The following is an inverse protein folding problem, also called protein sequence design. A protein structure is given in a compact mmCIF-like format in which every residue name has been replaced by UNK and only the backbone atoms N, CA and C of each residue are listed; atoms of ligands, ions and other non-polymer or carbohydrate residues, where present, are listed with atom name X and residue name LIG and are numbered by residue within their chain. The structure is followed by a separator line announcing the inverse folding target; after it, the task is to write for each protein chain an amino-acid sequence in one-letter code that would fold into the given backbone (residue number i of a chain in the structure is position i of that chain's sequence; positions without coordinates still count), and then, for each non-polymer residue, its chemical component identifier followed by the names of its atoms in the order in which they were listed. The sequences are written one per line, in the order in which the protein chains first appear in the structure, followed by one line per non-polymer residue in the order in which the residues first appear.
data_IF_278002887160
#
_entry.id   IF_278002887160
#
_cell.length_a   1.000
_cell.length_b   1.000
_cell.length_c   1.000
_cell.angle_alpha   90.00
_cell.angle_beta   90.00
_cell.angle_gamma   90.00
#
_symmetry.space_group_name_H-M   'P 1'
#
loop_
_entity.id
_entity.type
_entity.pdbx_description
1 polymer ?
#
# COMPACT_ATOMS: atom_id res chain seq x y z
N UNK A 1 -10.83 1.86 -18.10
CA UNK A 1 -10.81 1.17 -19.05
C UNK A 1 -12.05 0.49 -19.39
N UNK A 2 -12.15 0.74 -20.75
CA UNK A 2 -13.47 0.27 -21.03
C UNK A 2 -14.18 -1.12 -20.93
N UNK A 3 -12.98 -1.78 -21.36
CA UNK A 3 -12.82 -3.53 -21.37
C UNK A 3 -11.62 -3.86 -20.57
N UNK A 4 -12.34 -4.76 -19.48
CA UNK A 4 -11.43 -5.14 -18.04
C UNK A 4 -10.32 -6.27 -18.45
N UNK A 5 -10.50 -7.28 -20.11
CA UNK A 5 -9.51 -7.84 -20.76
C UNK A 5 -8.85 -7.21 -21.12
N UNK A 6 -8.91 -6.24 -22.02
CA UNK A 6 -7.89 -5.14 -22.74
C UNK A 6 -8.18 -3.65 -22.68
N UNK A 7 -7.05 -3.32 -21.68
CA UNK A 7 -6.33 -1.68 -21.29
C UNK A 7 -5.69 -1.23 -21.16
N UNK A 8 -4.74 0.24 -21.73
CA UNK A 8 -3.38 0.20 -21.15
C UNK A 8 -3.58 0.53 -19.81
N UNK A 9 -2.09 0.63 -19.08
CA UNK A 9 -1.68 1.25 -17.80
C UNK A 9 -2.58 2.80 -17.74
N UNK A 10 -2.97 2.98 -16.27
CA UNK A 10 -2.85 4.22 -16.13
C UNK A 10 -2.35 4.65 -14.14
N UNK A 11 -1.68 5.72 -14.62
CA UNK A 11 -1.46 6.61 -13.05
C UNK A 11 -1.47 7.27 -12.88
N UNK A 12 -2.22 7.98 -11.74
CA UNK A 12 -2.82 9.20 -11.20
C UNK A 12 -2.68 9.56 -9.87
N UNK A 13 -1.99 10.28 -9.74
CA UNK A 13 -1.83 11.24 -8.68
C UNK A 13 -2.43 12.18 -7.94
N UNK A 14 -3.13 12.45 -7.03
CA UNK A 14 -4.27 12.83 -6.68
C UNK A 14 -3.85 14.20 -5.28
N UNK A 15 -3.12 13.88 -4.18
CA UNK A 15 -2.77 14.63 -3.17
C UNK A 15 -1.39 14.86 -3.41
N UNK A 16 -0.70 15.52 -2.13
CA UNK A 16 0.52 15.36 -1.75
C UNK A 16 1.00 17.31 -2.78
N UNK A 17 2.24 17.64 -3.15
CA UNK A 17 3.14 17.92 -3.72
C UNK A 17 2.23 19.27 -4.64
N UNK A 18 1.75 18.90 -5.34
CA UNK A 18 0.74 19.61 -6.66
C UNK A 18 -0.87 18.76 -6.29
N UNK A 19 -1.20 17.92 -5.35
CA UNK A 19 -2.48 18.40 -5.06
C UNK A 19 -2.88 19.59 -4.39
N UNK A 20 -4.40 19.21 -3.91
CA UNK A 20 -4.64 20.56 -2.85
C UNK A 20 -4.07 20.28 -1.08
N UNK A 21 -4.05 21.16 -0.99
CA UNK A 21 -4.20 21.35 0.73
C UNK A 21 -5.49 21.10 1.32
N UNK A 22 -4.67 20.68 3.24
CA UNK A 22 -6.11 21.11 3.71
C UNK A 22 -6.77 21.85 4.32
N UNK A 23 -7.84 22.13 5.23
CA UNK A 23 -8.04 22.94 5.23
C UNK A 23 -7.83 24.37 5.98
N UNK A 24 -6.52 24.08 6.38
CA UNK A 24 -5.38 24.75 7.47
C UNK A 24 -4.60 25.20 6.61
N UNK A 25 -4.79 24.29 5.47
CA UNK A 25 -3.29 25.24 4.63
C UNK A 25 -1.91 24.28 4.62
N UNK A 26 -2.18 22.92 4.83
CA UNK A 26 -0.84 21.08 5.34
C UNK A 26 -1.05 21.09 4.21
N UNK A 27 -0.03 20.20 3.94
CA UNK A 27 0.53 19.42 2.78
C UNK A 27 -0.17 18.20 3.18
N UNK A 28 -0.65 17.43 2.73
CA UNK A 28 -1.63 16.30 2.73
C UNK A 28 -0.24 14.81 1.95
N UNK A 29 -0.29 13.96 2.65
CA UNK A 29 0.09 12.57 1.99
C UNK A 29 -0.25 12.32 0.06
N UNK A 30 1.01 12.04 -0.64
CA UNK A 30 0.33 12.08 -1.76
C UNK A 30 -0.03 10.69 -2.39
N UNK A 31 -1.17 10.55 -2.77
CA UNK A 31 -1.82 9.27 -3.05
C UNK A 31 -2.23 9.03 -4.52
N UNK A 32 -1.38 8.16 -4.49
CA UNK A 32 -1.58 7.73 -6.42
C UNK A 32 -2.16 6.22 -6.41
N UNK A 33 -3.09 6.48 -7.48
CA UNK A 33 -3.79 5.55 -7.88
C UNK A 33 -2.79 4.72 -9.39
N UNK A 34 -2.67 3.83 -9.63
CA UNK A 34 -2.23 2.37 -10.33
C UNK A 34 -3.25 1.76 -10.87
N UNK A 35 -3.77 1.76 -12.01
CA UNK A 35 -3.88 0.39 -12.85
C UNK A 35 -3.04 -0.13 -13.52
N UNK A 36 -2.66 -1.22 -13.76
CA UNK A 36 -2.30 -2.35 -14.63
C UNK A 36 -2.45 -2.38 -16.22
N UNK A 37 -1.85 -2.68 -17.26
CA UNK A 37 -2.04 -2.68 -18.60
C UNK A 37 -2.45 -4.28 -18.53
N UNK A 38 -3.40 -4.64 -19.15
CA UNK A 38 -4.01 -5.68 -19.55
C UNK A 38 -4.54 -6.45 -20.74
N UNK A 39 -3.66 -7.35 -21.66
CA UNK A 39 -3.98 -7.85 -22.85
C UNK A 39 -4.99 -9.19 -22.84
N UNK A 40 -5.15 -9.89 -23.86
CA UNK A 40 -5.73 -10.87 -24.07
C UNK A 40 -4.65 -12.03 -24.48
N UNK A 41 -4.84 -13.22 -23.98
CA UNK A 41 -3.66 -14.05 -24.29
C UNK A 41 -2.25 -13.89 -23.05
N UNK A 42 -2.44 -13.30 -21.92
CA UNK A 42 -1.66 -12.91 -20.96
C UNK A 42 -1.93 -13.27 -19.69
N UNK A 43 -1.08 -13.89 -18.52
CA UNK A 43 -1.09 -13.81 -17.61
C UNK A 43 -1.05 -13.01 -16.69
N UNK A 44 -2.18 -12.88 -15.70
CA UNK A 44 -1.72 -11.38 -15.34
C UNK A 44 -1.35 -11.65 -13.21
N UNK A 45 -1.18 -12.63 -12.82
CA UNK A 45 -1.08 -13.29 -11.47
C UNK A 45 -1.51 -12.45 -10.53
N UNK A 46 -3.19 -12.32 -10.77
CA UNK A 46 -3.83 -11.79 -9.66
C UNK A 46 -3.26 -11.24 -8.82
N UNK A 47 -2.98 -11.13 -7.40
CA UNK A 47 -2.36 -9.94 -6.54
C UNK A 47 -1.10 -10.35 -6.95
N UNK A 48 -0.47 -11.11 -6.85
CA UNK A 48 1.02 -11.20 -6.67
C UNK A 48 1.44 -10.01 -8.17
N UNK A 49 0.96 -10.33 -8.93
CA UNK A 49 0.98 -9.23 -10.36
C UNK A 49 0.73 -8.11 -9.59
N UNK A 50 -0.35 -7.28 -9.12
CA UNK A 50 -0.53 -6.32 -8.80
C UNK A 50 0.44 -5.56 -7.72
N UNK A 51 1.19 -6.49 -6.80
CA UNK A 51 1.86 -6.28 -5.76
C UNK A 51 3.06 -5.93 -6.43
N UNK A 52 3.51 -6.83 -7.08
CA UNK A 52 4.98 -6.62 -7.59
C UNK A 52 5.01 -5.31 -8.87
N UNK A 53 3.48 -4.99 -9.23
CA UNK A 53 3.91 -3.68 -10.12
C UNK A 53 3.62 -2.74 -9.20
N UNK A 54 3.25 -2.48 -8.23
CA UNK A 54 3.58 -1.44 -7.31
C UNK A 54 4.90 -1.16 -6.66
N UNK A 55 5.36 -2.35 -6.60
CA UNK A 55 6.79 -1.95 -5.78
C UNK A 55 7.73 -1.19 -6.84
N UNK A 56 7.21 -1.45 -8.49
CA UNK A 56 7.96 -0.90 -9.37
C UNK A 56 7.37 0.21 -9.40
N UNK A 57 6.50 0.90 -9.67
CA UNK A 57 6.08 1.97 -9.78
C UNK A 57 6.51 2.68 -8.44
N UNK A 58 6.13 2.32 -7.09
CA UNK A 58 6.62 2.99 -6.36
C UNK A 58 8.21 3.25 -6.50
N UNK A 59 9.29 2.45 -6.52
CA UNK A 59 10.42 2.60 -6.83
C UNK A 59 10.96 3.90 -7.98
N UNK A 60 10.04 4.13 -8.68
CA UNK A 60 10.54 5.15 -9.94
C UNK A 60 9.80 6.20 -9.31
N UNK A 61 8.76 6.65 -8.48
CA UNK A 61 7.66 7.55 -7.87
C UNK A 61 8.50 8.48 -6.62
N UNK A 62 9.01 7.54 -5.74
CA UNK A 62 8.94 7.46 -4.46
C UNK A 62 10.45 6.81 -4.05
N UNK A 63 10.60 5.39 -4.51
CA UNK A 63 11.86 4.96 -3.95
C UNK A 63 11.98 4.96 -2.38
N UNK A 64 10.52 5.05 -1.55
CA UNK A 64 10.81 4.40 0.12
C UNK A 64 11.31 3.36 0.48
N UNK A 65 11.93 3.16 1.36
CA UNK A 65 12.60 2.21 1.49
C UNK A 65 12.09 1.06 2.73
N UNK A 66 10.87 1.39 2.71
CA UNK A 66 10.05 0.34 3.27
C UNK A 66 8.97 0.20 2.72
N UNK A 67 7.84 -0.64 2.48
CA UNK A 67 6.79 -1.02 2.49
C UNK A 67 5.56 -1.88 3.18
N UNK A 68 4.48 -0.87 3.67
CA UNK A 68 3.20 -1.39 4.39
C UNK A 68 2.06 -1.58 3.25
N UNK A 69 1.90 -3.21 3.62
CA UNK A 69 1.04 -3.79 2.58
C UNK A 69 -0.62 -4.03 3.38
N UNK A 70 -1.84 -3.72 2.71
CA UNK A 70 -2.35 -3.76 3.82
C UNK A 70 -4.16 -3.59 2.54
N UNK A 71 -4.91 -4.78 3.13
CA UNK A 71 -5.74 -5.33 2.27
C UNK A 71 -7.38 -4.60 2.24
N UNK A 72 -8.17 -4.76 1.52
CA UNK A 72 -9.11 -3.60 1.45
C UNK A 72 -10.03 -3.71 2.79
N UNK A 73 -10.44 -4.66 2.91
CA UNK A 73 -10.75 -5.94 4.53
C UNK A 73 -10.47 -5.25 6.10
N UNK A 74 -8.89 -4.21 5.66
CA UNK A 74 -8.47 -3.60 6.98
C UNK A 74 -8.24 -2.58 7.05
N UNK A 75 -8.54 -2.05 8.27
CA UNK A 75 -7.78 -0.48 8.28
C UNK A 75 -6.57 -0.08 9.22
N UNK A 76 -6.03 0.66 9.63
CA UNK A 76 -5.08 1.39 10.45
C UNK A 76 -5.87 2.02 11.58
N UNK A 77 -6.02 0.80 12.93
CA UNK A 77 -6.82 1.41 13.64
C UNK A 77 -5.88 1.96 14.70
N UNK A 78 -4.23 2.05 14.88
CA UNK A 78 -3.76 2.67 15.77
C UNK A 78 -2.85 4.13 14.59
N UNK A 79 -3.11 5.18 14.92
CA UNK A 79 -2.18 5.95 14.36
C UNK A 79 -0.47 5.68 14.42
N UNK A 80 -0.20 5.14 15.63
CA UNK A 80 1.47 4.60 16.17
C UNK A 80 1.60 3.58 15.49
N UNK A 81 1.14 2.80 14.70
CA UNK A 81 1.20 1.21 13.71
C UNK A 81 2.84 1.52 13.68
N UNK A 82 2.82 2.50 12.69
CA UNK A 82 4.02 2.99 11.64
C UNK A 82 5.12 3.16 12.36
N UNK A 83 5.22 3.75 13.41
CA UNK A 83 6.01 4.08 14.20
C UNK A 83 6.75 3.69 15.29
N UNK A 84 5.71 1.93 15.70
CA UNK A 84 6.22 1.11 16.49
C UNK A 84 7.01 -0.36 15.52
N UNK A 85 6.19 -0.30 13.88
CA UNK A 85 7.51 -0.87 12.92
C UNK A 85 8.65 -0.43 13.04
N UNK A 86 8.94 1.21 12.51
CA UNK A 86 10.00 1.52 12.79
C UNK A 86 11.25 1.27 13.87
N UNK A 87 10.77 1.37 15.23
CA UNK A 87 10.89 0.98 16.03
C UNK A 87 12.00 -0.68 16.09
N UNK A 88 11.51 -1.33 15.36
CA UNK A 88 12.49 -2.60 14.68
C UNK A 88 13.03 -2.77 13.81
N UNK A 89 12.09 -1.75 12.69
CA UNK A 89 13.40 -1.60 11.25
C UNK A 89 14.44 -0.86 11.64
N UNK A 90 14.46 0.31 12.29
CA UNK A 90 15.51 1.10 13.07
C UNK A 90 16.00 1.03 13.84
N UNK A 91 16.48 -0.38 14.49
CA UNK A 91 17.37 -0.75 15.98
C UNK A 91 18.49 -1.12 14.76
N UNK A 92 19.60 0.05 15.58
CA UNK A 92 20.99 -0.33 15.11
C UNK A 92 21.55 -1.44 15.29
N UNK A 93 21.10 -2.42 16.28
CA UNK A 93 21.98 -3.95 16.48
C UNK A 93 20.45 -4.75 15.84
N UNK A 94 19.35 -4.79 15.59
CA UNK A 94 18.60 -5.67 15.21
C UNK A 94 17.61 -5.51 13.61
N UNK A 95 17.84 -3.99 13.29
CA UNK A 95 17.10 -3.75 12.38
C UNK A 95 17.17 -4.51 10.89
N UNK A 96 18.88 -4.74 10.82
CA UNK A 96 19.28 -4.75 9.14
C UNK A 96 18.95 -6.48 9.45
N UNK A 97 18.27 -7.28 10.52
CA UNK A 97 18.33 -8.66 10.42
C UNK A 97 16.68 -8.81 10.13
N UNK A 98 16.04 -7.66 10.32
CA UNK A 98 14.26 -7.84 10.20
C UNK A 98 13.92 -7.41 8.61
N UNK A 99 13.29 -8.37 8.06
CA UNK A 99 12.83 -8.10 7.11
C UNK A 99 11.58 -7.72 6.93
N UNK A 100 10.57 -8.25 7.94
CA UNK A 100 9.23 -6.93 8.01
C UNK A 100 8.73 -7.25 9.43
N UNK A 101 7.70 -6.47 9.97
CA UNK A 101 7.29 -6.66 11.19
C UNK A 101 6.27 -6.61 11.06
N UNK A 102 5.46 -7.93 11.18
CA UNK A 102 3.66 -8.73 11.68
C UNK A 102 3.14 -8.20 12.59
N UNK A 103 1.97 -7.87 11.91
CA UNK A 103 1.13 -6.77 13.16
C UNK A 103 -0.24 -8.10 13.79
N UNK A 104 -0.59 -8.03 14.63
CA UNK A 104 -1.92 -9.19 14.55
C UNK A 104 -3.19 -8.94 13.70
N UNK A 105 -3.74 -9.29 12.64
CA UNK A 105 -4.65 -9.25 12.34
C UNK A 105 -6.26 -9.01 12.99
N UNK A 106 -6.96 -8.52 13.39
CA UNK A 106 -7.69 -8.09 14.67
C UNK A 106 -9.49 -8.10 13.59
N UNK A 107 -10.60 -8.95 13.72
CA UNK A 107 -11.78 -8.85 13.00
C UNK A 107 -12.96 -8.45 14.15
N UNK A 108 -13.58 -6.97 13.51
CA UNK A 108 -14.33 -6.93 14.39
C UNK A 108 -15.60 -7.72 14.20
N UNK A 109 -16.73 -7.29 14.96
CA UNK A 109 -18.24 -8.23 14.94
C UNK A 109 -18.13 -9.98 15.17
N UNK A 110 -17.07 -10.11 15.69
CA UNK A 110 -17.15 -12.01 16.01
C UNK A 110 -18.41 -12.37 16.62
N UNK A 111 -18.88 -13.12 16.36
CA UNK A 111 -19.95 -14.07 17.11
C UNK A 111 -19.74 -14.45 18.56
N UNK A 112 -20.45 -14.79 19.30
CA UNK A 112 -20.07 -15.55 20.67
C UNK A 112 -19.70 -17.08 20.35
N UNK A 113 -20.56 -17.38 19.80
CA UNK A 113 -20.30 -18.84 18.88
C UNK A 113 -19.64 -19.20 17.94
N UNK A 114 -18.71 -18.35 17.51
CA UNK A 114 -17.67 -18.66 16.41
C UNK A 114 -16.28 -18.98 17.18
N UNK A 115 -16.48 -19.96 18.41
CA UNK A 115 -15.64 -20.61 19.18
C UNK A 115 -14.80 -22.02 18.62
#
# INVERSE_FOLDING_TARGET
GNNTRDHPGMIQVFLGHSGGHDTEGNELPRLVYVSREKRPGFSHHKKAGAMNALIRVSAVLTNAPFMLNLDCDHYINNSKAVREAMCFLMDPQIGKRVCYVQFPQRFDGIDRHDR
#
